data_IF_559626722501
#
_entry.id   IF_559626722501
#
_cell.length_a   1.000
_cell.length_b   1.000
_cell.length_c   1.000
_cell.angle_alpha   90.00
_cell.angle_beta   90.00
_cell.angle_gamma   90.00
#
_symmetry.space_group_name_H-M   'P 1'
#
loop_
_entity.id
_entity.type
_entity.pdbx_description
1 polymer ?
#
# COMPACT_ATOMS: atom_id res chain seq x y z
N UNK A 1 -2.25 1.39 -18.58
CA UNK A 1 -1.29 0.04 -17.95
C UNK A 1 -1.37 -0.92 -18.70
N UNK A 2 -0.67 -1.76 -19.18
CA UNK A 2 -0.46 -3.02 -20.36
C UNK A 2 -1.54 -3.56 -20.85
N UNK A 3 -2.08 -4.25 -19.48
CA UNK A 3 -3.29 -5.43 -20.16
C UNK A 3 -4.67 -4.69 -19.72
N UNK A 4 -4.90 -3.41 -18.90
CA UNK A 4 -5.99 -3.05 -18.69
C UNK A 4 -6.64 -4.07 -17.45
N UNK A 5 -5.72 -4.63 -16.79
CA UNK A 5 -6.41 -5.54 -15.83
C UNK A 5 -5.31 -6.51 -14.93
N UNK A 6 -5.14 -7.99 -14.30
CA UNK A 6 -4.39 -8.05 -13.58
C UNK A 6 -3.04 -8.24 -14.33
N UNK A 7 -2.19 -7.59 -13.36
CA UNK A 7 -0.45 -8.04 -13.85
C UNK A 7 0.12 -9.10 -14.16
N UNK A 8 -0.64 -10.59 -13.97
CA UNK A 8 -0.72 -11.84 -14.15
C UNK A 8 -1.21 -12.45 -15.53
N UNK A 9 -1.79 -11.88 -16.20
CA UNK A 9 -2.22 -12.17 -17.75
C UNK A 9 -1.68 -13.10 -18.36
N UNK A 10 -0.17 -12.56 -18.41
CA UNK A 10 0.41 -13.97 -19.36
C UNK A 10 1.44 -14.58 -18.60
N UNK A 11 1.28 -14.98 -17.25
CA UNK A 11 1.88 -15.59 -16.48
C UNK A 11 1.57 -17.19 -16.10
N UNK A 12 2.10 -18.16 -16.93
CA UNK A 12 1.76 -19.53 -16.62
C UNK A 12 1.54 -20.25 -15.52
N UNK A 13 2.45 -19.69 -14.50
CA UNK A 13 2.54 -19.99 -12.65
C UNK A 13 2.35 -18.55 -12.29
N UNK A 14 1.58 -18.21 -11.41
CA UNK A 14 1.30 -17.08 -10.49
C UNK A 14 1.82 -17.24 -9.16
N UNK A 15 2.94 -16.56 -9.03
CA UNK A 15 3.67 -16.46 -7.62
C UNK A 15 2.75 -14.42 -6.93
N UNK A 16 1.71 -14.93 -6.28
CA UNK A 16 1.11 -13.73 -5.61
C UNK A 16 2.27 -12.90 -4.79
N UNK A 17 2.72 -14.28 -3.87
CA UNK A 17 4.11 -13.76 -2.35
C UNK A 17 5.45 -14.42 -3.01
N UNK A 18 5.52 -13.41 -4.25
CA UNK A 18 6.96 -13.35 -4.69
C UNK A 18 8.39 -13.21 -3.90
N UNK A 19 9.10 -13.96 -3.45
CA UNK A 19 10.31 -13.68 -2.34
C UNK A 19 11.83 -13.89 -3.31
N UNK A 20 13.02 -13.72 -2.05
CA UNK A 20 13.41 -13.49 -2.81
C UNK A 20 14.56 -15.30 -1.88
N UNK A 21 13.66 -15.33 -1.28
CA UNK A 21 13.73 -17.20 -0.65
C UNK A 21 12.38 -17.79 -0.92
N UNK A 22 12.47 -19.01 -2.06
CA UNK A 22 11.46 -19.27 -2.21
C UNK A 22 10.81 -20.33 -1.10
N UNK A 23 11.03 -21.05 -0.65
CA UNK A 23 10.54 -21.75 0.59
C UNK A 23 9.52 -20.79 1.52
N UNK A 24 9.94 -19.54 1.57
CA UNK A 24 9.39 -19.00 2.73
C UNK A 24 7.89 -18.21 2.09
N UNK A 25 7.73 -18.42 0.69
CA UNK A 25 6.39 -17.88 -0.04
C UNK A 25 5.17 -18.62 0.36
N UNK A 26 5.15 -19.57 0.71
CA UNK A 26 4.23 -20.71 0.80
C UNK A 26 3.53 -20.20 2.14
N UNK A 27 4.40 -20.18 3.51
CA UNK A 27 3.61 -19.49 4.64
C UNK A 27 3.53 -17.88 4.45
N UNK A 28 4.14 -17.29 3.69
CA UNK A 28 3.36 -15.64 3.89
C UNK A 28 2.34 -15.94 3.04
N UNK A 29 2.17 -16.60 2.05
CA UNK A 29 0.67 -16.60 1.12
C UNK A 29 -0.52 -17.16 2.72
N UNK A 30 0.01 -18.17 3.07
CA UNK A 30 -0.94 -18.92 3.53
C UNK A 30 -1.66 -17.65 4.82
N UNK A 31 -0.60 -17.09 5.60
CA UNK A 31 -0.83 -15.90 6.63
C UNK A 31 -1.70 -14.67 6.02
N UNK A 32 -1.25 -14.59 4.69
CA UNK A 32 -1.63 -13.31 3.92
C UNK A 32 -3.46 -13.74 3.54
N UNK A 33 -3.69 -15.01 3.01
CA UNK A 33 -5.00 -15.79 3.09
C UNK A 33 -6.03 -15.92 4.42
N UNK A 34 -5.11 -16.59 5.03
CA UNK A 34 -5.90 -16.05 6.70
C UNK A 34 -6.23 -14.55 7.23
N UNK A 35 -5.24 -13.66 7.45
CA UNK A 35 -6.05 -12.31 7.59
C UNK A 35 -7.13 -12.23 6.71
N UNK A 36 -7.09 -11.71 5.42
CA UNK A 36 -7.66 -11.80 4.50
C UNK A 36 -9.11 -12.49 5.35
N UNK A 37 -8.98 -13.74 5.22
CA UNK A 37 -10.32 -14.75 5.17
C UNK A 37 -10.78 -14.12 7.04
N UNK A 38 -9.87 -13.48 8.06
CA UNK A 38 -10.71 -13.26 9.38
C UNK A 38 -11.31 -12.10 9.33
N UNK A 39 -10.37 -10.76 8.41
CA UNK A 39 -10.87 -9.46 8.37
C UNK A 39 -12.56 -9.53 7.36
N UNK A 40 -12.87 -10.14 6.13
CA UNK A 40 -13.71 -9.88 5.64
C UNK A 40 -15.20 -9.98 6.32
N UNK A 41 -15.81 -10.79 7.34
CA UNK A 41 -16.73 -10.80 7.86
C UNK A 41 -16.78 -8.87 8.66
N UNK A 42 -15.90 -8.69 9.87
CA UNK A 42 -15.51 -7.76 10.25
C UNK A 42 -15.91 -6.49 8.65
N UNK A 43 -15.04 -6.49 8.00
CA UNK A 43 -15.50 -5.16 7.33
C UNK A 43 -17.04 -5.32 6.41
N UNK A 44 -17.24 -6.40 6.20
CA UNK A 44 -18.57 -6.62 5.79
C UNK A 44 -19.87 -6.04 6.57
N UNK A 45 -19.06 -6.65 8.23
CA UNK A 45 -20.48 -5.34 9.40
C UNK A 45 -20.16 -4.29 9.15
N UNK A 46 -18.71 -3.69 9.10
CA UNK A 46 -19.01 -2.60 9.26
C UNK A 46 -18.79 -1.50 8.38
N UNK A 47 -18.79 -1.62 6.66
CA UNK A 47 -18.66 -1.07 5.67
C UNK A 47 -19.33 -1.72 4.63
N UNK A 48 -20.70 -2.41 4.68
CA UNK A 48 -21.42 -3.64 3.85
C UNK A 48 -21.08 -3.22 2.31
N UNK A 49 -21.69 -2.10 1.92
CA UNK A 49 -21.74 -1.25 0.66
C UNK A 49 -20.69 -1.49 -0.11
N UNK A 50 -19.57 -1.14 0.21
CA UNK A 50 -18.29 -0.99 0.22
C UNK A 50 -17.74 -2.81 -0.01
N UNK A 51 -18.34 -3.36 0.56
CA UNK A 51 -17.91 -4.87 1.00
C UNK A 51 -18.46 -5.44 -0.55
N UNK A 52 -20.21 -5.00 -0.52
CA UNK A 52 -20.76 -5.63 -1.35
C UNK A 52 -20.45 -5.15 -3.07
N UNK A 53 -19.74 -4.41 -3.13
CA UNK A 53 -19.52 -3.85 -4.58
C UNK A 53 -17.55 -4.61 -4.82
N UNK A 54 -17.06 -5.00 -3.88
CA UNK A 54 -15.89 -5.66 -3.68
C UNK A 54 -15.59 -7.41 -3.90
N UNK A 55 -17.34 -7.62 -3.54
CA UNK A 55 -17.37 -9.32 -3.51
C UNK A 55 -18.41 -9.53 -5.09
N UNK A 56 -18.75 -8.48 -5.81
CA UNK A 56 -19.85 -8.38 -6.79
C UNK A 56 -19.14 -9.82 -7.76
N UNK A 57 -17.96 -9.54 -8.57
CA UNK A 57 -17.20 -10.37 -8.73
C UNK A 57 -16.34 -11.73 -8.10
N UNK A 58 -16.41 -11.94 -7.35
CA UNK A 58 -16.25 -12.89 -6.59
C UNK A 58 -15.76 -14.34 -7.23
N UNK A 59 -16.63 -14.31 -7.59
CA UNK A 59 -16.60 -15.99 -8.33
C UNK A 59 -16.00 -16.20 -9.79
N UNK A 60 -16.18 -14.69 -10.78
CA UNK A 60 -15.91 -14.72 -12.12
C UNK A 60 -14.06 -14.36 -12.01
N UNK A 61 -13.56 -13.86 -10.91
CA UNK A 61 -12.50 -13.54 -10.85
C UNK A 61 -11.83 -14.22 -9.58
N UNK A 62 -11.99 -15.69 -9.42
CA UNK A 62 -11.56 -16.29 -8.06
C UNK A 62 -9.99 -16.09 -7.70
N UNK A 63 -9.41 -16.24 -8.79
CA UNK A 63 -7.65 -16.34 -8.56
C UNK A 63 -7.42 -15.08 -8.77
N UNK A 64 -8.11 -13.88 -8.87
CA UNK A 64 -7.52 -12.22 -8.73
C UNK A 64 -8.64 -12.39 -6.82
N UNK A 65 -8.41 -13.00 -6.01
CA UNK A 65 -9.51 -12.54 -5.16
C UNK A 65 -8.13 -13.22 -3.74
N UNK A 66 -7.99 -12.62 -2.20
CA UNK A 66 -7.40 -12.99 -1.39
C UNK A 66 -8.01 -13.93 -0.39
N UNK A 67 -7.77 -15.04 0.99
CA UNK A 67 -9.39 -15.16 1.34
C UNK A 67 -9.59 -16.65 1.04
N UNK A 68 -10.21 -17.77 1.98
CA UNK A 68 -10.02 -18.88 2.04
C UNK A 68 -11.60 -19.76 2.09
N UNK A 69 -12.24 -18.12 2.57
CA UNK A 69 -13.87 -18.83 2.74
C UNK A 69 -14.56 -17.48 1.62
N UNK A 70 -15.86 -17.94 1.34
CA UNK A 70 -16.61 -16.87 0.45
C UNK A 70 -16.67 -15.35 0.93
N UNK A 71 -16.87 -14.22 -0.24
CA UNK A 71 -16.69 -13.09 0.71
C UNK A 71 -15.29 -12.91 0.78
N UNK A 72 -14.96 -12.50 -0.69
CA UNK A 72 -13.37 -12.30 -0.63
C UNK A 72 -13.61 -11.33 -1.35
N UNK A 73 -13.58 -9.98 -0.72
CA UNK A 73 -13.43 -8.36 -1.55
C UNK A 73 -12.25 -7.69 -1.36
N UNK A 74 -10.79 -8.52 -1.13
CA UNK A 74 -9.21 -8.25 -1.17
C UNK A 74 -8.54 -8.53 -2.06
N UNK A 75 -8.11 -8.09 -3.26
CA UNK A 75 -7.41 -8.59 -4.42
C UNK A 75 -6.16 -8.70 -4.66
N UNK A 76 -5.30 -7.74 -3.78
CA UNK A 76 -3.91 -7.26 -3.07
C UNK A 76 -3.85 -7.02 -1.35
N UNK A 77 -2.43 -7.17 -1.51
CA UNK A 77 -2.16 -6.49 0.27
C UNK A 77 -0.92 -5.69 -0.40
N UNK A 78 -0.50 -5.22 0.71
CA UNK A 78 0.77 -4.11 0.71
C UNK A 78 1.28 -4.30 1.96
N UNK A 79 2.21 -4.89 2.27
CA UNK A 79 3.13 -4.51 3.95
C UNK A 79 3.83 -3.27 3.78
N UNK A 80 3.52 -2.17 4.52
CA UNK A 80 4.58 -1.15 4.88
C UNK A 80 5.25 -1.45 6.46
N UNK A 81 6.51 -1.36 6.31
CA UNK A 81 7.31 -1.30 7.34
C UNK A 81 8.31 0.10 8.08
N UNK A 82 7.97 0.66 8.72
CA UNK A 82 8.92 1.95 8.70
C UNK A 82 8.36 3.14 7.76
N UNK A 83 7.65 2.73 6.79
CA UNK A 83 7.46 3.85 5.65
C UNK A 83 6.49 5.02 5.73
N UNK A 84 7.72 5.94 5.14
CA UNK A 84 6.19 7.55 4.84
C UNK A 84 5.66 7.68 3.68
N UNK A 85 4.30 7.02 3.72
CA UNK A 85 3.62 7.30 2.65
C UNK A 85 3.20 9.03 2.97
N UNK A 86 3.73 9.97 1.69
CA UNK A 86 3.20 11.01 1.05
C UNK A 86 2.24 11.18 1.09
N UNK A 87 1.14 12.21 1.26
CA UNK A 87 0.20 12.23 0.84
C UNK A 87 -0.36 12.06 -0.82
N UNK A 88 -1.23 11.15 -0.89
CA UNK A 88 -1.45 10.85 -2.64
C UNK A 88 -2.71 9.74 -2.20
N UNK A 89 -3.22 9.62 -3.10
CA UNK A 89 -4.38 8.78 -3.15
C UNK A 89 -4.22 7.36 -4.27
N UNK A 90 -4.90 6.44 -3.37
CA UNK A 90 -4.85 5.33 -4.58
C UNK A 90 -5.88 5.23 -6.11
N UNK A 91 -5.21 5.79 -6.92
CA UNK A 91 -6.18 6.00 -8.14
C UNK A 91 -6.55 5.28 -9.21
N UNK A 92 -5.69 3.93 -8.69
CA UNK A 92 -6.19 2.56 -9.41
C UNK A 92 -7.02 1.57 -8.69
N UNK A 93 -7.52 1.89 -7.27
CA UNK A 93 -8.28 0.96 -6.40
C UNK A 93 -9.41 1.29 -7.43
N UNK A 94 -10.50 0.66 -6.61
CA UNK A 94 -11.78 0.14 -7.62
C UNK A 94 -12.57 1.52 -7.02
N UNK A 95 -13.36 1.62 -7.82
CA UNK A 95 -14.50 2.52 -7.32
C UNK A 95 -15.59 1.79 -6.34
N UNK A 96 -15.89 2.66 -5.82
CA UNK A 96 -17.05 2.41 -4.52
C UNK A 96 -16.67 1.50 -3.49
N UNK A 97 -15.30 0.95 -3.39
CA UNK A 97 -14.39 0.60 -2.14
C UNK A 97 -13.74 1.16 -1.22
N UNK A 98 -13.41 0.26 -0.58
CA UNK A 98 -12.53 0.88 0.69
C UNK A 98 -10.93 -0.01 1.02
N UNK A 99 -10.30 0.91 1.43
CA UNK A 99 -9.32 -0.14 1.54
C UNK A 99 -9.16 -0.29 3.44
N UNK A 100 -8.79 -1.51 3.40
CA UNK A 100 -8.78 -1.87 5.02
C UNK A 100 -7.50 -1.99 5.45
N UNK A 101 -7.06 -0.87 6.82
CA UNK A 101 -5.36 -0.52 6.80
C UNK A 101 -5.54 -1.75 8.43
N UNK A 102 -4.45 -2.70 8.43
CA UNK A 102 -4.51 -3.27 9.84
C UNK A 102 -2.83 -2.93 9.94
N UNK A 103 -2.95 -2.17 11.65
CA UNK A 103 -1.63 -1.77 12.13
C UNK A 103 -1.08 -2.34 13.18
N UNK A 104 0.06 -3.47 13.21
CA UNK A 104 0.89 -4.10 13.83
C UNK A 104 2.15 -3.19 14.82
N UNK A 105 1.82 -2.48 15.82
CA UNK A 105 2.69 -2.09 16.55
C UNK A 105 3.84 -2.80 17.23
N UNK A 106 4.95 -1.85 17.78
CA UNK A 106 5.96 -2.28 18.13
C UNK A 106 5.68 -2.35 19.67
N UNK A 107 4.78 -1.04 19.93
CA UNK A 107 4.42 -1.13 21.43
C UNK A 107 3.41 -1.78 22.22
N UNK A 108 3.20 -2.72 23.02
CA UNK A 108 2.22 -3.75 23.34
C UNK A 108 1.20 -2.76 24.18
N UNK A 109 1.31 -1.98 25.08
CA UNK A 109 0.51 -0.79 25.93
C UNK A 109 -0.37 -0.12 25.46
N UNK A 110 -1.35 -0.03 26.63
CA UNK A 110 -2.41 1.28 25.92
C UNK A 110 -1.37 2.91 26.35
N UNK A 111 -0.39 2.87 26.69
CA UNK A 111 0.69 3.92 26.97
C UNK A 111 0.81 4.57 25.86
N UNK A 112 0.91 5.74 26.02
CA UNK A 112 1.68 6.57 24.42
C UNK A 112 3.51 6.09 24.69
N UNK A 113 3.76 5.51 23.40
CA UNK A 113 4.74 5.13 22.99
C UNK A 113 6.04 6.55 22.81
N UNK A 114 7.31 5.75 22.83
CA UNK A 114 8.58 7.21 22.24
C UNK A 114 8.44 7.50 20.89
N UNK A 115 7.83 6.62 20.21
CA UNK A 115 7.51 6.98 18.86
C UNK A 115 6.62 6.13 18.39
N UNK A 116 5.93 6.82 17.23
CA UNK A 116 4.50 6.12 16.60
C UNK A 116 4.52 6.70 14.97
N UNK A 117 4.34 5.76 14.24
CA UNK A 117 3.25 6.35 12.67
C UNK A 117 1.80 6.57 13.02
N UNK A 118 1.52 8.18 12.42
CA UNK A 118 0.01 8.20 12.58
C UNK A 118 -0.37 8.21 10.95
N UNK A 119 -1.65 7.77 10.84
CA UNK A 119 -2.63 7.77 9.48
C UNK A 119 -2.92 9.40 9.27
N UNK A 120 -2.61 10.04 8.24
CA UNK A 120 -3.36 11.87 8.83
C UNK A 120 -4.19 11.53 7.07
N UNK A 121 -5.21 12.34 7.76
CA UNK A 121 -6.06 13.25 6.25
C UNK A 121 -5.51 14.55 6.18
N UNK A 122 -4.88 14.83 5.21
CA UNK A 122 -3.99 16.42 5.53
C UNK A 122 -4.96 17.68 5.15
N UNK A 123 -6.16 16.95 4.19
CA UNK A 123 -7.06 18.27 3.93
C UNK A 123 -8.33 18.32 4.70
N UNK A 124 -8.41 18.02 5.90
CA UNK A 124 -9.22 17.80 6.97
C UNK A 124 -8.99 18.91 8.31
N UNK A 125 -9.67 19.40 8.98
CA UNK A 125 -9.48 20.09 10.09
C UNK A 125 -10.61 19.60 10.94
N UNK A 126 -10.56 19.72 12.36
CA UNK A 126 -11.43 19.42 13.59
C UNK A 126 -12.30 19.96 13.35
N UNK A 127 -13.74 19.65 13.92
CA UNK A 127 -14.92 20.24 14.13
C UNK A 127 -14.81 20.91 15.92
N UNK A 128 -14.91 22.31 16.30
CA UNK A 128 -15.32 22.63 17.20
C UNK A 128 -16.10 21.88 18.53
N UNK A 129 -17.38 21.09 17.82
CA UNK A 129 -18.21 20.45 18.51
C UNK A 129 -17.98 19.13 18.24
N UNK A 130 -18.56 18.60 19.29
CA UNK A 130 -18.66 16.53 19.28
C UNK A 130 -19.89 16.14 18.32
N UNK A 131 -19.80 14.78 18.36
CA UNK A 131 -20.82 14.30 17.61
C UNK A 131 -22.18 14.47 18.17
N UNK A 132 -22.49 15.34 19.40
CA UNK A 132 -23.72 15.85 19.74
C UNK A 132 -23.79 17.59 19.45
N UNK A 133 -23.04 18.07 18.83
CA UNK A 133 -23.18 19.28 18.95
C UNK A 133 -22.96 20.37 19.56
N UNK A 134 -21.92 19.88 20.83
CA UNK A 134 -21.34 20.46 22.30
C UNK A 134 -19.78 20.58 21.86
N UNK A 135 -19.70 21.97 22.24
CA UNK A 135 -18.33 22.57 22.54
C UNK A 135 -17.57 22.19 23.84
N UNK A 136 -18.24 21.85 24.81
CA UNK A 136 -17.81 21.88 26.21
C UNK A 136 -17.23 20.44 26.32
N UNK A 137 -18.11 19.53 25.67
CA UNK A 137 -17.77 17.96 25.34
C UNK A 137 -16.50 17.69 24.74
N UNK A 138 -15.95 19.01 23.52
CA UNK A 138 -14.99 18.56 22.58
C UNK A 138 -13.73 18.96 23.18
N UNK A 139 -13.99 20.36 24.02
CA UNK A 139 -13.06 20.65 25.23
C UNK A 139 -12.21 20.21 25.87
N UNK A 140 -13.55 18.74 26.63
CA UNK A 140 -13.48 17.94 27.36
C UNK A 140 -12.42 16.83 26.84
N UNK A 141 -12.63 16.21 25.66
CA UNK A 141 -11.73 15.61 24.55
C UNK A 141 -10.40 16.08 24.67
N UNK A 142 -10.18 17.22 24.68
CA UNK A 142 -8.91 17.85 23.93
C UNK A 142 -8.23 17.04 25.72
N UNK A 143 -8.79 18.15 26.84
CA UNK A 143 -8.51 17.84 28.00
C UNK A 143 -8.01 16.51 28.98
N UNK A 144 -8.44 15.41 28.35
CA UNK A 144 -8.39 14.26 28.73
C UNK A 144 -7.49 13.52 27.78
N UNK A 145 -6.89 13.99 26.18
CA UNK A 145 -5.80 13.91 25.66
C UNK A 145 -6.68 12.70 24.47
N UNK A 146 -8.04 12.93 24.52
CA UNK A 146 -8.68 11.73 23.42
C UNK A 146 -8.61 12.94 22.18
N UNK A 147 -8.34 13.77 22.01
CA UNK A 147 -7.76 14.95 21.25
C UNK A 147 -6.75 15.67 21.19
N UNK A 148 -5.51 14.96 20.51
CA UNK A 148 -3.94 16.01 21.13
C UNK A 148 -4.09 16.44 19.79
N UNK A 149 -4.30 18.30 20.38
CA UNK A 149 -3.83 19.13 19.90
C UNK A 149 -1.75 19.74 19.75
N UNK A 150 -1.22 19.12 18.56
CA UNK A 150 -0.27 18.91 18.41
C UNK A 150 0.54 20.39 18.21
N UNK A 151 1.64 20.80 18.79
CA UNK A 151 2.00 21.79 18.15
C UNK A 151 3.39 21.89 17.30
N UNK A 152 3.46 22.78 16.38
CA UNK A 152 5.07 22.61 15.52
C UNK A 152 6.24 22.00 16.11
N UNK A 153 7.10 21.13 16.20
CA UNK A 153 7.98 20.43 16.67
C UNK A 153 9.11 20.12 15.37
N UNK A 154 10.68 20.79 16.03
CA UNK A 154 11.52 20.95 14.97
C UNK A 154 11.85 19.18 14.15
N UNK A 155 12.01 19.60 12.66
CA UNK A 155 11.72 18.45 12.25
C UNK A 155 13.44 18.25 12.04
N UNK A 156 14.34 17.46 11.35
CA UNK A 156 15.23 17.62 11.12
C UNK A 156 15.47 16.53 9.60
N UNK A 157 15.32 17.12 8.52
CA UNK A 157 15.40 16.74 7.09
C UNK A 157 16.55 16.40 6.76
N UNK A 158 16.77 15.06 5.84
CA UNK A 158 17.79 15.20 5.11
C UNK A 158 17.14 15.33 3.48
N UNK A 159 17.99 16.15 3.37
CA UNK A 159 17.69 16.47 1.96
C UNK A 159 18.66 15.78 0.58
N UNK A 160 18.28 14.88 -0.67
CA UNK A 160 19.19 14.91 -1.40
C UNK A 160 19.41 15.89 -2.17
N UNK A 161 21.04 16.08 -2.35
CA UNK A 161 21.52 16.85 -3.66
C UNK A 161 21.05 16.75 -5.02
N UNK A 162 20.46 15.46 -5.48
CA UNK A 162 20.07 15.12 -6.88
C UNK A 162 18.77 14.54 -6.84
N UNK A 163 17.76 14.46 -7.38
CA UNK A 163 16.02 14.30 -7.18
C UNK A 163 16.53 13.00 -7.61
N UNK A 164 15.79 11.73 -7.06
CA UNK A 164 15.30 10.08 -7.79
C UNK A 164 14.84 10.30 -8.78
N UNK A 165 15.65 10.37 -10.40
CA UNK A 165 15.24 10.09 -10.83
C UNK A 165 13.98 8.98 -11.76
N UNK A 166 13.01 9.29 -12.10
CA UNK A 166 11.98 8.47 -12.38
C UNK A 166 12.33 7.01 -13.37
N UNK A 167 12.11 5.98 -13.00
CA UNK A 167 13.08 4.93 -14.00
C UNK A 167 12.50 5.29 -15.29
N UNK A 168 13.66 4.98 -15.79
CA UNK A 168 13.40 4.57 -17.57
C UNK A 168 12.58 4.06 -18.00
N UNK A 169 11.26 3.90 -18.50
CA UNK A 169 10.46 2.98 -19.52
C UNK A 169 11.30 2.69 -20.03
N UNK A 170 11.65 1.08 -19.94
CA UNK A 170 12.59 0.19 -20.77
C UNK A 170 12.00 0.81 -22.33
N UNK A 171 12.56 0.97 -23.16
CA UNK A 171 11.78 1.16 -24.36
C UNK A 171 12.42 1.87 -25.67
N UNK A 172 14.09 2.24 -25.01
CA UNK A 172 15.00 3.15 -26.11
C UNK A 172 16.33 2.84 -25.85
N UNK A 173 16.50 1.82 -24.95
CA UNK A 173 18.17 1.57 -24.89
C UNK A 173 18.44 0.15 -25.21
N UNK A 174 18.26 -0.42 -26.32
CA UNK A 174 18.24 -1.78 -27.24
C UNK A 174 18.86 -1.18 -28.83
N UNK A 175 19.07 0.01 -28.61
CA UNK A 175 19.74 0.34 -30.33
C UNK A 175 20.60 1.59 -30.75
N UNK A 176 21.13 1.46 -29.37
CA UNK A 176 22.52 2.48 -29.37
C UNK A 176 23.35 1.58 -29.14
N UNK A 177 23.65 0.46 -28.55
CA UNK A 177 24.70 -0.28 -27.91
C UNK A 177 25.18 -1.33 -28.95
N UNK A 178 24.71 -1.67 -29.95
CA UNK A 178 24.76 -2.48 -31.38
C UNK A 178 25.74 -1.48 -32.29
N UNK A 179 25.57 -0.32 -32.45
CA UNK A 179 26.23 0.73 -33.38
C UNK A 179 27.62 0.84 -32.89
N UNK A 180 28.02 0.51 -31.51
CA UNK A 180 29.23 1.09 -31.05
C UNK A 180 30.35 -0.08 -30.86
N UNK A 181 29.26 -1.16 -31.00
CA UNK A 181 30.28 -2.51 -31.08
C UNK A 181 30.83 -3.59 -32.59
N UNK A 182 30.72 -2.72 -33.71
CA UNK A 182 30.71 -3.21 -34.69
C UNK A 182 32.20 -2.04 -35.43
N UNK A 183 32.59 -0.85 -34.98
CA UNK A 183 33.44 0.36 -35.37
C UNK A 183 34.95 0.13 -34.39
N UNK A 184 35.09 -0.66 -33.64
CA UNK A 184 36.03 -1.06 -32.98
C UNK A 184 36.86 -2.27 -33.23
N UNK A 185 36.33 -2.90 -34.57
CA UNK A 185 37.53 -4.18 -35.05
C UNK A 185 38.49 -3.95 -36.23
N UNK A 186 37.88 -3.00 -36.49
CA UNK A 186 39.46 -2.65 -37.66
C UNK A 186 40.11 -1.69 -37.84
N UNK A 187 41.57 -1.95 -37.06
CA UNK A 187 42.64 -1.14 -37.36
C UNK A 187 43.46 -1.55 -36.33
N UNK A 188 44.65 -2.52 -36.14
CA UNK A 188 45.69 -3.22 -36.02
C UNK A 188 45.90 -4.21 -36.99
N UNK A 189 46.97 -4.34 -38.57
CA UNK A 189 47.22 -5.48 -38.68
C UNK A 189 48.80 -5.57 -38.88
N UNK A 190 49.65 -6.04 -38.07
CA UNK A 190 50.76 -6.67 -38.97
C UNK A 190 52.31 -5.83 -38.87
N UNK A 191 53.56 -6.47 -38.74
CA UNK A 191 54.45 -6.31 -38.32
C UNK A 191 55.85 -5.15 -37.65
#
# INVERSE_FOLDING_TARGET
MYYNGCKYARSKTVRKFRLSVRSEEQEVEERMHTLATLLSPLYRTLAPEAFKNQTQFEREASECRLGFKPGRPFSGVTACIDFCAHAHRDLHNMNNGCTVVVTLTKHRGLSKPDDEQLHVLPLYIMDESDEFGNKEAQETKVRTGAIENLTKFPCEVKVRSVPLQPCRRHGKKRKEDEADAVVGKAETKAH
#
